data_IF_986210530119
#
_entry.id   IF_986210530119
#
_cell.length_a   1.000
_cell.length_b   1.000
_cell.length_c   1.000
_cell.angle_alpha   90.00
_cell.angle_beta   90.00
_cell.angle_gamma   90.00
#
_symmetry.space_group_name_H-M   'P 1'
#
loop_
_entity.id
_entity.type
_entity.pdbx_description
1 polymer ?
2 non-polymer ?
3 water ?
#
# COMPACT_ATOMS: atom_id res chain seq x y z
N UNK A 1 -2.06 -19.81 -3.69
CA UNK A 1 -2.67 -19.97 -5.05
C UNK A 1 -2.90 -18.62 -5.75
N UNK A 2 -2.78 -18.59 -7.10
CA UNK A 2 -3.10 -17.44 -7.96
C UNK A 2 -4.55 -16.97 -7.84
N UNK A 3 -4.89 -15.90 -8.58
CA UNK A 3 -6.15 -15.18 -8.37
C UNK A 3 -7.33 -15.68 -9.20
N UNK A 4 -8.49 -15.78 -8.56
CA UNK A 4 -9.71 -16.09 -9.27
C UNK A 4 -10.17 -14.88 -10.08
N UNK A 5 -11.14 -15.09 -10.96
CA UNK A 5 -11.66 -13.99 -11.76
C UNK A 5 -12.28 -12.90 -10.90
N UNK A 6 -12.94 -13.28 -9.81
CA UNK A 6 -13.47 -12.28 -8.89
C UNK A 6 -12.36 -11.46 -8.21
N UNK A 7 -11.26 -12.12 -7.88
CA UNK A 7 -10.09 -11.48 -7.30
C UNK A 7 -9.33 -10.53 -8.26
N UNK A 8 -9.17 -10.94 -9.52
CA UNK A 8 -8.59 -10.09 -10.57
C UNK A 8 -9.41 -8.82 -10.77
N UNK A 9 -10.73 -8.98 -10.87
CA UNK A 9 -11.61 -7.84 -11.03
C UNK A 9 -11.60 -6.91 -9.81
N UNK A 10 -11.62 -7.48 -8.61
CA UNK A 10 -11.60 -6.68 -7.40
C UNK A 10 -10.31 -5.89 -7.35
N UNK A 11 -9.23 -6.50 -7.84
CA UNK A 11 -7.92 -5.88 -7.88
C UNK A 11 -7.87 -4.69 -8.85
N UNK A 12 -8.74 -4.72 -9.86
CA UNK A 12 -8.92 -3.58 -10.78
C UNK A 12 -9.98 -2.58 -10.29
N UNK A 13 -10.48 -2.78 -9.07
CA UNK A 13 -11.46 -1.84 -8.49
C UNK A 13 -12.91 -2.11 -8.83
N UNK A 14 -13.20 -3.33 -9.29
CA UNK A 14 -14.55 -3.73 -9.68
C UNK A 14 -14.99 -4.91 -8.81
N UNK A 15 -15.91 -4.67 -7.88
CA UNK A 15 -16.40 -5.75 -7.01
C UNK A 15 -17.76 -5.48 -6.40
N UNK A 16 -18.43 -6.57 -5.99
CA UNK A 16 -19.68 -6.50 -5.24
C UNK A 16 -19.34 -6.36 -3.76
N UNK A 17 -19.88 -5.31 -3.11
CA UNK A 17 -19.66 -5.06 -1.68
C UNK A 17 -19.99 -6.30 -0.85
N UNK A 18 -20.93 -7.12 -1.33
CA UNK A 18 -21.39 -8.30 -0.61
C UNK A 18 -20.29 -9.34 -0.44
N UNK A 19 -19.28 -9.30 -1.32
CA UNK A 19 -18.09 -10.17 -1.28
C UNK A 19 -16.96 -9.72 -0.36
N UNK A 20 -17.01 -8.48 0.11
CA UNK A 20 -15.94 -7.96 0.98
C UNK A 20 -16.00 -8.64 2.37
N UNK A 21 -14.84 -9.06 2.88
CA UNK A 21 -14.76 -9.75 4.16
C UNK A 21 -13.62 -9.14 4.97
N UNK A 22 -13.67 -9.34 6.29
CA UNK A 22 -12.63 -8.93 7.22
C UNK A 22 -11.33 -9.65 6.96
N UNK A 23 -10.20 -9.01 7.24
CA UNK A 23 -8.93 -9.68 7.16
C UNK A 23 -8.19 -9.49 8.46
N UNK A 24 -7.21 -10.36 8.72
CA UNK A 24 -6.40 -10.30 9.93
C UNK A 24 -5.08 -9.69 9.59
N UNK A 25 -4.42 -9.08 10.57
CA UNK A 25 -3.09 -8.50 10.37
C UNK A 25 -2.10 -9.47 9.76
N UNK A 26 -2.33 -10.77 9.97
CA UNK A 26 -1.42 -11.82 9.46
C UNK A 26 -1.35 -11.83 7.94
N UNK A 27 -2.40 -11.37 7.27
CA UNK A 27 -2.30 -11.16 5.81
C UNK A 27 -1.10 -10.29 5.38
N UNK A 28 -0.60 -9.42 6.28
CA UNK A 28 0.58 -8.57 5.98
C UNK A 28 1.88 -8.94 6.73
N UNK A 29 1.90 -10.11 7.37
CA UNK A 29 3.08 -10.59 8.09
C UNK A 29 4.25 -10.61 7.14
N UNK A 30 5.43 -10.30 7.66
CA UNK A 30 6.63 -10.36 6.84
C UNK A 30 7.44 -9.09 6.99
N UNK A 31 8.53 -9.04 6.24
CA UNK A 31 9.42 -7.88 6.21
C UNK A 31 9.29 -7.19 4.86
N UNK A 32 9.19 -5.86 4.88
CA UNK A 32 8.82 -5.09 3.68
C UNK A 32 9.67 -3.83 3.47
N UNK A 33 10.03 -3.53 2.22
CA UNK A 33 10.76 -2.31 1.85
C UNK A 33 9.87 -1.31 1.11
N UNK A 34 10.03 -0.02 1.43
CA UNK A 34 9.37 1.05 0.70
C UNK A 34 9.87 1.00 -0.73
N UNK A 35 8.97 1.24 -1.70
CA UNK A 35 9.40 1.40 -3.10
C UNK A 35 9.95 2.78 -3.46
N UNK A 36 9.82 3.74 -2.54
CA UNK A 36 10.18 5.13 -2.80
C UNK A 36 11.65 5.36 -3.24
N UNK A 37 12.62 4.71 -2.57
CA UNK A 37 14.02 4.84 -3.02
C UNK A 37 14.24 4.40 -4.47
N UNK A 38 13.45 3.44 -4.95
CA UNK A 38 13.57 3.00 -6.34
C UNK A 38 12.96 3.99 -7.32
N UNK A 39 11.95 4.75 -6.88
CA UNK A 39 11.44 5.85 -7.70
C UNK A 39 12.52 6.95 -7.76
N UNK A 40 13.11 7.24 -6.60
CA UNK A 40 14.18 8.24 -6.47
C UNK A 40 15.41 7.94 -7.33
N UNK A 41 15.88 6.69 -7.30
CA UNK A 41 17.05 6.30 -8.09
C UNK A 41 16.74 6.21 -9.58
N UNK A 42 15.46 6.36 -9.94
CA UNK A 42 15.02 6.26 -11.33
C UNK A 42 14.73 4.84 -11.80
N UNK A 43 14.77 3.88 -10.89
CA UNK A 43 14.62 2.50 -11.28
C UNK A 43 13.17 2.08 -11.55
N UNK A 44 12.21 2.95 -11.22
CA UNK A 44 10.81 2.67 -11.55
C UNK A 44 10.39 3.33 -12.85
N UNK A 45 11.32 4.06 -13.49
CA UNK A 45 11.00 4.78 -14.72
C UNK A 45 10.31 3.90 -15.78
N UNK A 46 10.80 2.66 -16.02
CA UNK A 46 10.12 1.77 -17.00
C UNK A 46 8.64 1.53 -16.71
N UNK A 47 8.24 1.58 -15.45
CA UNK A 47 6.83 1.47 -15.09
C UNK A 47 6.05 2.68 -15.63
N UNK A 48 6.61 3.87 -15.49
CA UNK A 48 5.88 5.09 -15.82
C UNK A 48 5.85 5.29 -17.33
N UNK A 49 6.89 4.78 -18.02
CA UNK A 49 6.94 4.83 -19.48
C UNK A 49 5.84 3.96 -20.10
N UNK A 50 5.65 2.76 -19.57
CA UNK A 50 4.60 1.85 -20.03
C UNK A 50 3.21 2.46 -19.84
N UNK A 51 3.01 3.14 -18.72
CA UNK A 51 1.74 3.82 -18.44
C UNK A 51 1.50 4.99 -19.40
N UNK A 52 2.57 5.71 -19.72
CA UNK A 52 2.50 6.83 -20.66
C UNK A 52 2.23 6.29 -22.07
N UNK A 53 2.95 5.22 -22.42
CA UNK A 53 2.83 4.54 -23.71
C UNK A 53 1.40 4.05 -23.98
N UNK A 54 0.70 3.61 -22.94
CA UNK A 54 -0.61 2.99 -23.09
C UNK A 54 -1.77 3.98 -23.01
N UNK A 55 -1.46 5.25 -22.79
CA UNK A 55 -2.50 6.28 -22.75
C UNK A 55 -1.93 7.58 -23.29
N UNK A 56 -2.44 8.00 -24.46
CA UNK A 56 -1.88 9.15 -25.16
C UNK A 56 -2.17 10.47 -24.45
N UNK A 57 -3.13 10.47 -23.53
CA UNK A 57 -3.48 11.64 -22.72
C UNK A 57 -2.56 11.88 -21.51
N UNK A 58 -1.72 10.89 -21.21
CA UNK A 58 -0.81 10.98 -20.07
C UNK A 58 0.59 11.35 -20.55
N UNK A 59 1.41 11.88 -19.64
CA UNK A 59 2.84 12.02 -19.87
C UNK A 59 3.60 11.29 -18.76
N UNK A 60 4.79 10.80 -19.11
CA UNK A 60 5.73 10.20 -18.18
C UNK A 60 5.92 11.07 -16.94
N UNK A 61 6.25 12.34 -17.19
CA UNK A 61 6.57 13.31 -16.14
C UNK A 61 5.44 13.45 -15.12
N UNK A 62 4.21 13.59 -15.62
CA UNK A 62 3.06 13.72 -14.74
C UNK A 62 2.65 12.43 -14.03
N UNK A 63 2.95 11.29 -14.64
CA UNK A 63 2.67 10.00 -14.03
C UNK A 63 3.65 9.80 -12.86
N UNK A 64 4.94 9.99 -13.15
CA UNK A 64 6.00 9.95 -12.14
C UNK A 64 5.79 10.90 -10.96
N UNK A 65 5.38 12.14 -11.24
CA UNK A 65 5.06 13.12 -10.19
C UNK A 65 3.98 12.62 -9.27
N UNK A 66 2.96 11.99 -9.87
CA UNK A 66 1.84 11.45 -9.13
C UNK A 66 2.29 10.32 -8.21
N UNK A 67 3.16 9.45 -8.74
CA UNK A 67 3.73 8.38 -7.94
C UNK A 67 4.73 8.89 -6.89
N UNK A 68 5.46 9.96 -7.22
CA UNK A 68 6.38 10.57 -6.28
C UNK A 68 5.66 11.03 -5.03
N UNK A 69 4.56 11.74 -5.24
CA UNK A 69 3.72 12.25 -4.20
C UNK A 69 3.08 11.10 -3.42
N UNK A 70 2.69 10.06 -4.15
CA UNK A 70 2.09 8.87 -3.54
C UNK A 70 3.08 8.09 -2.69
N UNK A 71 4.27 7.84 -3.20
CA UNK A 71 5.22 6.95 -2.55
C UNK A 71 6.04 7.58 -1.42
N UNK A 72 6.20 8.91 -1.46
CA UNK A 72 7.12 9.62 -0.58
C UNK A 72 6.94 9.29 0.89
N UNK A 73 8.03 8.89 1.53
CA UNK A 73 8.00 8.55 2.96
C UNK A 73 9.43 8.38 3.41
N UNK A 74 9.68 8.57 4.71
CA UNK A 74 10.99 8.20 5.24
C UNK A 74 10.97 6.88 6.02
N UNK A 75 9.80 6.25 6.13
CA UNK A 75 9.67 4.91 6.71
C UNK A 75 10.11 3.88 5.66
N UNK A 76 11.42 3.65 5.58
CA UNK A 76 11.97 2.75 4.57
C UNK A 76 11.61 1.26 4.73
N UNK A 77 11.31 0.84 5.96
CA UNK A 77 11.13 -0.56 6.28
C UNK A 77 10.02 -0.76 7.27
N UNK A 78 9.24 -1.80 7.04
CA UNK A 78 8.16 -2.17 7.96
C UNK A 78 8.27 -3.69 8.18
N UNK A 79 8.16 -4.11 9.45
CA UNK A 79 8.14 -5.53 9.80
C UNK A 79 6.84 -5.84 10.50
N UNK A 80 6.22 -6.96 10.15
CA UNK A 80 4.93 -7.32 10.72
C UNK A 80 4.94 -8.79 11.16
N UNK A 81 4.62 -9.01 12.44
CA UNK A 81 4.70 -10.34 13.08
C UNK A 81 3.99 -10.32 14.44
N UNK A 82 3.27 -11.39 14.78
CA UNK A 82 2.65 -11.54 16.11
C UNK A 82 1.89 -10.33 16.61
N UNK A 83 1.10 -9.74 15.71
CA UNK A 83 0.23 -8.62 16.04
C UNK A 83 1.00 -7.32 16.16
N UNK A 84 2.31 -7.35 15.88
CA UNK A 84 3.12 -6.14 16.04
C UNK A 84 3.65 -5.59 14.71
N UNK A 85 3.51 -4.27 14.54
CA UNK A 85 4.11 -3.58 13.41
C UNK A 85 5.31 -2.76 13.87
N UNK A 86 6.45 -3.00 13.24
CA UNK A 86 7.67 -2.27 13.49
C UNK A 86 7.95 -1.30 12.32
N UNK A 87 8.23 -0.04 12.64
CA UNK A 87 8.47 1.01 11.63
C UNK A 87 9.89 1.53 11.71
N UNK A 88 10.65 1.39 10.63
CA UNK A 88 11.99 1.95 10.59
C UNK A 88 11.96 3.21 9.76
N UNK A 89 12.04 4.36 10.45
CA UNK A 89 12.06 5.68 9.82
C UNK A 89 13.43 6.30 9.96
N UNK A 90 14.22 6.27 8.89
CA UNK A 90 15.63 6.65 8.97
C UNK A 90 16.31 5.89 10.15
N UNK A 91 16.87 6.62 11.12
CA UNK A 91 17.47 5.99 12.30
C UNK A 91 16.56 5.86 13.50
N UNK A 92 15.27 6.13 13.29
CA UNK A 92 14.28 5.92 14.33
C UNK A 92 13.48 4.62 14.12
N UNK A 93 13.13 3.98 15.22
CA UNK A 93 12.43 2.73 15.19
C UNK A 93 11.28 2.88 16.14
N UNK A 94 10.20 2.16 15.88
CA UNK A 94 9.05 2.23 16.75
C UNK A 94 8.18 1.03 16.45
N UNK A 95 7.57 0.47 17.48
CA UNK A 95 6.62 -0.62 17.30
C UNK A 95 5.47 -0.52 18.27
N UNK A 96 4.42 -1.28 17.98
CA UNK A 96 3.22 -1.29 18.78
C UNK A 96 2.44 -2.51 18.35
N UNK A 97 1.62 -3.01 19.26
CA UNK A 97 0.76 -4.12 18.98
C UNK A 97 -0.53 -3.48 18.50
N UNK A 98 -1.07 -3.95 17.37
CA UNK A 98 -2.21 -3.30 16.73
C UNK A 98 -3.49 -4.12 16.80
N UNK A 99 -4.57 -3.48 17.22
CA UNK A 99 -5.88 -4.09 17.22
C UNK A 99 -6.66 -3.74 15.94
N UNK A 100 -7.39 -4.73 15.42
CA UNK A 100 -8.19 -4.59 14.21
C UNK A 100 -9.39 -3.70 14.44
N UNK A 101 -9.63 -2.76 13.53
CA UNK A 101 -10.77 -1.86 13.68
C UNK A 101 -11.75 -1.94 12.51
N UNK A 102 -11.66 -3.02 11.73
CA UNK A 102 -12.62 -3.24 10.66
C UNK A 102 -12.12 -2.75 9.33
N UNK A 103 -13.03 -2.67 8.37
CA UNK A 103 -12.67 -2.31 7.00
C UNK A 103 -13.58 -1.22 6.54
N UNK A 104 -13.15 -0.50 5.51
CA UNK A 104 -13.95 0.53 4.87
C UNK A 104 -13.90 0.38 3.37
N UNK A 105 -15.07 0.39 2.75
CA UNK A 105 -15.21 0.35 1.32
C UNK A 105 -15.31 1.76 0.75
N UNK A 106 -14.36 2.10 -0.12
CA UNK A 106 -14.28 3.42 -0.74
C UNK A 106 -14.61 3.37 -2.23
N UNK A 107 -15.31 4.40 -2.70
CA UNK A 107 -15.48 4.62 -4.13
C UNK A 107 -14.72 5.89 -4.46
N UNK A 108 -13.86 5.78 -5.45
CA UNK A 108 -12.96 6.87 -5.78
C UNK A 108 -13.63 7.73 -6.84
N UNK A 109 -13.08 8.92 -7.06
CA UNK A 109 -13.57 9.84 -8.08
C UNK A 109 -13.69 9.12 -9.41
N UNK A 110 -12.68 8.33 -9.74
CA UNK A 110 -12.65 7.52 -10.96
C UNK A 110 -13.81 6.55 -11.14
N UNK A 111 -14.52 6.26 -10.05
CA UNK A 111 -15.59 5.25 -10.08
C UNK A 111 -15.11 3.84 -9.72
N UNK A 112 -13.80 3.67 -9.58
CA UNK A 112 -13.27 2.40 -9.08
C UNK A 112 -13.52 2.34 -7.59
N UNK A 113 -13.45 1.13 -7.03
CA UNK A 113 -13.64 0.97 -5.58
C UNK A 113 -12.44 0.31 -4.96
N UNK A 114 -12.37 0.35 -3.64
CA UNK A 114 -11.28 -0.31 -2.93
C UNK A 114 -11.67 -0.53 -1.49
N UNK A 115 -10.90 -1.35 -0.79
CA UNK A 115 -11.16 -1.58 0.63
C UNK A 115 -9.94 -1.23 1.45
N UNK A 116 -10.13 -0.47 2.52
CA UNK A 116 -9.06 -0.29 3.51
C UNK A 116 -9.30 -1.11 4.77
N UNK A 117 -8.21 -1.63 5.33
CA UNK A 117 -8.25 -2.41 6.55
C UNK A 117 -7.61 -1.62 7.68
N UNK A 118 -8.43 -1.28 8.67
CA UNK A 118 -8.08 -0.32 9.71
C UNK A 118 -7.57 -1.01 10.95
N UNK A 119 -6.45 -0.50 11.44
CA UNK A 119 -5.82 -0.94 12.68
C UNK A 119 -5.54 0.25 13.61
N UNK A 120 -5.55 -0.03 14.91
CA UNK A 120 -5.28 0.96 15.93
C UNK A 120 -4.27 0.49 16.95
N UNK A 121 -3.29 1.36 17.21
CA UNK A 121 -2.39 1.27 18.36
C UNK A 121 -3.07 2.00 19.55
N UNK A 122 -3.34 1.27 20.63
CA UNK A 122 -4.04 1.84 21.81
C UNK A 122 -3.10 2.29 22.94
N UNK A 123 -1.81 1.96 22.78
CA UNK A 123 -0.72 2.44 23.62
C UNK A 123 -0.43 3.90 23.27
N UNK A 124 -1.25 4.80 23.81
CA UNK A 124 -1.31 6.22 23.39
C UNK A 124 0.00 7.04 23.43
N UNK A 125 1.00 6.58 24.18
CA UNK A 125 2.32 7.24 24.18
C UNK A 125 3.46 6.43 23.53
N UNK A 126 3.20 5.99 22.29
CA UNK A 126 4.19 5.31 21.45
C UNK A 126 4.56 6.22 20.28
N UNK A 127 5.75 6.02 19.72
CA UNK A 127 6.17 6.76 18.53
C UNK A 127 5.63 6.14 17.23
N UNK A 128 4.98 4.98 17.34
CA UNK A 128 4.37 4.30 16.19
C UNK A 128 3.05 4.99 15.88
N UNK A 129 2.69 5.07 14.58
CA UNK A 129 1.43 5.73 14.25
C UNK A 129 0.27 5.07 14.96
N UNK A 130 -0.65 5.89 15.47
CA UNK A 130 -1.82 5.41 16.20
C UNK A 130 -2.81 4.70 15.29
N UNK A 131 -2.89 5.16 14.03
CA UNK A 131 -3.84 4.62 13.09
C UNK A 131 -3.12 4.20 11.84
N UNK A 132 -3.55 3.05 11.33
CA UNK A 132 -2.93 2.43 10.18
C UNK A 132 -4.06 1.81 9.36
N UNK A 133 -3.98 1.99 8.05
CA UNK A 133 -4.99 1.45 7.16
C UNK A 133 -4.20 0.83 6.03
N UNK A 134 -4.49 -0.44 5.74
CA UNK A 134 -3.85 -1.16 4.64
C UNK A 134 -4.80 -1.15 3.45
N UNK A 135 -4.23 -0.99 2.27
CA UNK A 135 -5.00 -1.04 1.04
C UNK A 135 -4.12 -1.75 0.03
N UNK A 136 -4.57 -2.91 -0.47
CA UNK A 136 -3.70 -3.68 -1.35
C UNK A 136 -4.41 -4.41 -2.48
N UNK A 137 -5.56 -3.88 -2.90
CA UNK A 137 -6.29 -4.40 -4.04
C UNK A 137 -6.90 -5.80 -3.81
N UNK A 138 -7.09 -6.13 -2.53
CA UNK A 138 -7.64 -7.41 -2.08
C UNK A 138 -8.80 -7.05 -1.17
N UNK A 139 -9.88 -7.82 -1.26
CA UNK A 139 -11.13 -7.55 -0.54
C UNK A 139 -11.56 -8.71 0.42
N UNK A 140 -10.77 -9.78 0.49
CA UNK A 140 -11.09 -10.93 1.36
C UNK A 140 -9.82 -11.67 1.74
N UNK A 141 -9.86 -12.49 2.80
CA UNK A 141 -8.60 -13.06 3.28
C UNK A 141 -7.67 -13.64 2.21
N UNK A 142 -6.44 -13.13 2.15
CA UNK A 142 -5.42 -13.55 1.21
C UNK A 142 -4.15 -12.84 1.61
N UNK A 143 -3.02 -13.55 1.58
CA UNK A 143 -1.72 -12.94 1.86
C UNK A 143 -1.36 -11.89 0.82
N UNK A 144 -0.97 -10.72 1.32
CA UNK A 144 -0.59 -9.61 0.49
C UNK A 144 0.73 -9.90 -0.21
N UNK A 145 0.83 -9.44 -1.45
CA UNK A 145 2.08 -9.45 -2.19
C UNK A 145 2.75 -8.07 -2.10
N UNK A 146 1.99 -7.07 -1.68
CA UNK A 146 2.46 -5.68 -1.62
C UNK A 146 1.29 -4.84 -1.16
N UNK A 147 1.57 -3.73 -0.49
CA UNK A 147 0.49 -2.93 0.05
C UNK A 147 0.80 -1.46 0.07
N UNK A 148 -0.27 -0.67 0.10
CA UNK A 148 -0.22 0.74 0.52
C UNK A 148 -0.65 0.80 1.98
N UNK A 149 -0.04 1.70 2.74
CA UNK A 149 -0.39 1.89 4.14
C UNK A 149 -0.55 3.37 4.45
N UNK A 150 -1.69 3.71 5.02
CA UNK A 150 -1.96 5.05 5.47
C UNK A 150 -1.67 5.10 6.97
N UNK A 151 -0.78 6.01 7.37
CA UNK A 151 -0.38 6.19 8.77
C UNK A 151 -0.75 7.59 9.27
N UNK A 152 -1.39 7.63 10.44
CA UNK A 152 -1.84 8.88 11.02
C UNK A 152 -1.95 8.83 12.53
N UNK A 153 -1.93 10.01 13.16
CA UNK A 153 -2.09 10.11 14.62
C UNK A 153 -3.33 10.84 15.08
N UNK A 154 -4.20 11.23 14.15
CA UNK A 154 -5.30 12.11 14.52
C UNK A 154 -6.62 11.38 14.69
N UNK A 155 -7.04 10.67 13.65
CA UNK A 155 -8.19 9.79 13.70
C UNK A 155 -8.15 8.86 12.47
N UNK A 156 -9.00 7.82 12.49
CA UNK A 156 -9.18 6.93 11.35
C UNK A 156 -9.96 7.67 10.29
N UNK A 157 -10.96 8.41 10.75
CA UNK A 157 -11.84 9.14 9.84
C UNK A 157 -11.04 10.12 9.00
N UNK A 158 -10.15 10.86 9.65
CA UNK A 158 -9.26 11.79 8.97
C UNK A 158 -8.39 11.07 7.94
N UNK A 159 -7.80 9.94 8.34
CA UNK A 159 -6.95 9.15 7.41
C UNK A 159 -7.70 8.61 6.20
N UNK A 160 -8.98 8.35 6.36
CA UNK A 160 -9.78 7.84 5.24
C UNK A 160 -9.89 8.84 4.12
N UNK A 161 -9.62 10.11 4.41
CA UNK A 161 -9.73 11.20 3.45
C UNK A 161 -8.43 11.38 2.69
N UNK A 162 -7.36 10.77 3.19
CA UNK A 162 -6.07 10.83 2.53
C UNK A 162 -6.10 10.05 1.22
N UNK A 163 -5.71 10.71 0.12
CA UNK A 163 -5.80 10.14 -1.23
C UNK A 163 -4.55 10.40 -2.06
N UNK A 164 -3.69 11.24 -1.53
CA UNK A 164 -2.55 11.74 -2.29
C UNK A 164 -1.27 11.00 -1.92
N UNK A 165 -1.07 10.76 -0.64
CA UNK A 165 0.13 10.07 -0.15
C UNK A 165 -0.25 8.65 0.31
N UNK A 166 0.47 7.64 -0.19
CA UNK A 166 0.17 6.25 0.13
C UNK A 166 1.46 5.43 0.04
N UNK A 167 2.33 5.57 1.06
CA UNK A 167 3.61 4.85 1.06
C UNK A 167 3.38 3.38 0.79
N UNK A 168 4.25 2.80 -0.03
CA UNK A 168 3.94 1.54 -0.70
C UNK A 168 5.09 0.58 -0.48
N UNK A 169 4.73 -0.66 -0.12
CA UNK A 169 5.71 -1.63 0.37
C UNK A 169 5.64 -2.97 -0.36
N UNK A 170 6.80 -3.46 -0.79
CA UNK A 170 7.01 -4.76 -1.42
C UNK A 170 7.93 -5.64 -0.55
N UNK A 171 7.86 -6.99 -0.72
CA UNK A 171 8.64 -7.90 0.12
C UNK A 171 10.08 -7.47 0.20
N UNK A 172 10.63 -7.51 1.42
CA UNK A 172 11.98 -7.03 1.71
C UNK A 172 13.07 -7.56 0.79
N UNK A 173 12.96 -8.82 0.35
CA UNK A 173 14.07 -9.45 -0.41
C UNK A 173 14.21 -8.97 -1.84
N UNK A 174 13.13 -8.43 -2.41
CA UNK A 174 13.08 -8.18 -3.86
C UNK A 174 14.06 -7.11 -4.30
N UNK A 175 14.66 -7.33 -5.46
CA UNK A 175 15.53 -6.36 -6.13
C UNK A 175 14.63 -5.41 -6.92
N UNK A 176 15.20 -4.30 -7.41
CA UNK A 176 14.41 -3.31 -8.15
C UNK A 176 13.80 -3.87 -9.44
N UNK A 177 14.55 -4.74 -10.14
CA UNK A 177 14.08 -5.34 -11.39
C UNK A 177 12.88 -6.26 -11.16
N UNK A 178 12.78 -6.81 -9.95
CA UNK A 178 11.68 -7.68 -9.58
C UNK A 178 10.46 -6.85 -9.18
N UNK A 179 10.70 -5.73 -8.50
CA UNK A 179 9.61 -4.81 -8.20
C UNK A 179 8.98 -4.29 -9.51
N UNK A 180 9.81 -3.83 -10.44
CA UNK A 180 9.37 -3.39 -11.78
C UNK A 180 8.55 -4.48 -12.49
N UNK A 181 9.12 -5.69 -12.54
CA UNK A 181 8.46 -6.84 -13.14
C UNK A 181 7.04 -7.05 -12.60
N UNK A 182 6.88 -6.93 -11.28
CA UNK A 182 5.58 -7.15 -10.67
C UNK A 182 4.61 -6.04 -11.02
N UNK A 183 5.11 -4.80 -11.06
CA UNK A 183 4.32 -3.64 -11.43
C UNK A 183 3.82 -3.66 -12.88
N UNK A 184 4.67 -4.14 -13.80
CA UNK A 184 4.36 -4.20 -15.23
C UNK A 184 3.45 -5.38 -15.62
N UNK A 185 3.35 -6.39 -14.76
CA UNK A 185 2.58 -7.60 -15.10
C UNK A 185 1.39 -7.88 -14.18
N UNK A 186 1.55 -7.59 -12.89
CA UNK A 186 0.47 -7.78 -11.91
C UNK A 186 -0.10 -6.44 -11.45
X LIG B 1 6.43 9.96 6.73
X LIG B 1 5.96 11.31 6.41
X LIG B 1 5.68 8.97 5.95
X LIG B 1 7.87 9.89 6.46
X LIG B 1 6.20 9.70 8.15
X LIG C 1 5.72 11.18 -22.69
X LIG C 1 5.70 12.63 -22.51
X LIG C 1 4.87 10.80 -23.81
X LIG C 1 7.10 10.73 -22.90
X LIG C 1 5.22 10.52 -21.50
X LIG D 1 -5.56 5.62 -3.48
X LIG D 1 -5.03 6.95 -3.21
X LIG D 1 -6.43 5.68 -4.66
X LIG D 1 -4.46 4.67 -3.70
X LIG D 1 -6.35 5.19 -2.33
X LIG E 1 7.93 6.31 13.36
X LIG E 1 7.85 7.03 12.09
X LIG E 1 9.01 5.32 13.31
X LIG E 1 8.23 7.28 14.43
X LIG E 1 6.64 5.67 13.60
X LIG F 1 -7.73 -7.77 17.43
X LIG F 1 -6.78 -7.12 16.52
X LIG F 1 -8.53 -8.72 16.64
X LIG F 1 -6.97 -8.48 18.45
X LIG F 1 -8.60 -6.77 18.07
X LIG G 1 -1.34 1.68 -7.86
X LIG G 1 -0.60 1.58 -9.12
X LIG G 1 -1.80 0.35 -7.46
X LIG G 1 -0.46 2.22 -6.84
X LIG G 1 -2.49 2.57 -8.00
#
# INVERSE_FOLDING_TARGET
APMTEVEQKAAAGVFDDANVRDRALTDWDGMWQSVYPYLVSGELDPVFRQKAKKDPEKTFEDIKAYYRKGYVTNVETIGIENGVIEFHRDNNVASCKYNYAGYKILTYASGKKGVRYLFECKDANSKAPKYVQFSDHIIAPRKSAHFHIFMGNTSQQALLQEMENWPTYYPYQLKANEVVDEMLHH
SO4 S O1 O2 O3 O4
SO4 S O1 O2 O3 O4
SO4 S O1 O2 O3 O4
SO4 S O1 O2 O3 O4
SO4 S O1 O2 O3 O4
SO4 S O1 O2 O3 O4
#
